data_IF_106250903211
#
_entry.id   IF_106250903211
#
_cell.length_a   1.000
_cell.length_b   1.000
_cell.length_c   1.000
_cell.angle_alpha   90.00
_cell.angle_beta   90.00
_cell.angle_gamma   90.00
#
_symmetry.space_group_name_H-M   'P 1'
#
loop_
_entity.id
_entity.type
_entity.pdbx_description
1 polymer ?
#
# COMPACT_ATOMS: atom_id res chain seq x y z
N UNK A 1 16.03 14.78 -15.44
CA UNK A 1 15.70 13.73 -14.74
C UNK A 1 15.23 13.67 -13.38
N UNK A 2 14.01 13.76 -12.80
CA UNK A 2 14.06 14.48 -11.26
C UNK A 2 14.45 13.11 -10.35
N UNK A 3 14.67 11.47 -10.75
CA UNK A 3 14.83 10.68 -10.28
C UNK A 3 15.78 9.68 -10.41
N UNK A 4 16.76 9.75 -11.44
CA UNK A 4 17.61 8.80 -11.78
C UNK A 4 17.19 7.68 -12.21
N UNK A 5 16.07 7.41 -11.69
CA UNK A 5 15.52 6.08 -12.69
C UNK A 5 15.13 5.17 -13.45
N UNK A 6 15.85 3.89 -13.83
CA UNK A 6 15.34 3.10 -15.62
C UNK A 6 14.16 3.19 -15.55
N UNK A 7 13.17 4.41 -16.85
CA UNK A 7 12.04 3.78 -16.90
C UNK A 7 11.67 2.33 -17.44
N UNK A 8 12.50 1.38 -17.89
CA UNK A 8 11.95 0.37 -17.62
C UNK A 8 11.35 -0.76 -16.31
N UNK A 9 12.49 -0.05 -15.67
CA UNK A 9 12.30 -0.93 -14.08
C UNK A 9 11.52 -0.15 -13.34
N UNK A 10 10.81 1.18 -13.56
CA UNK A 10 9.07 1.54 -13.22
C UNK A 10 8.45 0.89 -13.88
N UNK A 11 8.44 1.09 -14.96
CA UNK A 11 7.44 0.08 -15.49
C UNK A 11 7.03 -1.19 -15.23
N UNK A 12 8.14 -1.77 -15.14
CA UNK A 12 7.86 -3.50 -14.31
C UNK A 12 7.54 -3.13 -13.20
N UNK A 13 7.86 -2.13 -12.28
CA UNK A 13 7.30 -2.06 -10.96
C UNK A 13 5.40 -1.94 -11.33
N UNK A 14 5.05 -0.71 -12.00
CA UNK A 14 3.85 -0.52 -12.07
C UNK A 14 3.10 -1.29 -12.49
N UNK A 15 3.39 -2.22 -13.74
CA UNK A 15 2.66 -3.29 -13.89
C UNK A 15 2.74 -4.51 -13.33
N UNK A 16 3.35 -4.95 -12.50
CA UNK A 16 3.60 -5.65 -11.36
C UNK A 16 1.91 -5.95 -11.08
N UNK A 17 1.16 -7.17 -11.03
CA UNK A 17 0.21 -7.32 -10.97
C UNK A 17 -0.21 -8.55 -9.72
N UNK A 18 -1.10 -7.73 -9.19
CA UNK A 18 -1.04 -8.79 -7.77
C UNK A 18 -2.69 -9.46 -7.74
N UNK A 19 -2.93 -10.76 -7.98
CA UNK A 19 -4.29 -11.39 -7.94
C UNK A 19 -4.64 -11.31 -6.18
N UNK A 20 -5.94 -11.09 -6.21
CA UNK A 20 -6.70 -11.19 -4.65
C UNK A 20 -7.75 -11.28 -4.86
N UNK A 21 -9.05 -12.40 -3.79
CA UNK A 21 -9.97 -12.67 -4.13
C UNK A 21 -10.63 -11.05 -3.79
N UNK A 22 -11.38 -10.64 -4.41
CA UNK A 22 -12.48 -9.40 -4.12
C UNK A 22 -12.88 -9.50 -2.98
N UNK A 23 -13.43 -10.76 -3.03
CA UNK A 23 -14.54 -10.52 -1.40
C UNK A 23 -13.66 -10.88 -0.12
N UNK A 24 -12.35 -10.94 -0.32
CA UNK A 24 -11.60 -11.24 0.74
C UNK A 24 -11.09 -9.71 0.89
N UNK A 25 -10.37 -8.86 0.09
CA UNK A 25 -9.74 -7.50 0.20
C UNK A 25 -11.26 -6.85 0.71
N UNK A 26 -12.52 -6.82 -0.10
CA UNK A 26 -13.66 -6.05 0.66
C UNK A 26 -13.52 -6.14 1.78
N UNK A 27 -13.79 -7.33 2.25
CA UNK A 27 -13.85 -7.95 3.96
C UNK A 27 -12.70 -7.25 5.16
N UNK A 28 -11.34 -7.02 4.33
CA UNK A 28 -10.58 -6.69 4.72
C UNK A 28 -10.58 -5.22 5.33
N UNK A 29 -10.38 -4.49 4.22
CA UNK A 29 -10.81 -2.84 4.34
C UNK A 29 -11.94 -2.51 4.91
N UNK A 30 -12.99 -3.42 4.94
CA UNK A 30 -14.08 -3.28 6.26
C UNK A 30 -14.20 -3.23 7.51
N UNK A 31 -12.44 -4.07 7.87
CA UNK A 31 -12.50 -4.46 9.40
C UNK A 31 -11.61 -3.24 9.75
N UNK A 32 -11.84 -3.01 11.17
CA UNK A 32 -10.68 -2.38 11.92
C UNK A 32 -9.24 -1.55 11.58
N UNK A 33 -8.46 -3.58 11.40
CA UNK A 33 -6.96 -3.25 10.84
C UNK A 33 -6.85 -2.86 10.07
N UNK A 34 -7.68 -3.31 8.35
CA UNK A 34 -7.86 -2.61 7.56
C UNK A 34 -8.25 -1.09 7.35
N UNK A 35 -9.31 -0.81 8.26
CA UNK A 35 -9.25 0.86 8.01
C UNK A 35 -8.16 1.40 8.64
N UNK A 36 -7.09 0.95 9.94
CA UNK A 36 -6.22 1.59 10.42
C UNK A 36 -5.24 2.17 9.25
N UNK A 37 -5.25 0.63 8.35
CA UNK A 37 -4.30 1.06 7.43
C UNK A 37 -4.42 2.19 6.00
N UNK A 38 -5.80 1.91 5.88
CA UNK A 38 -6.06 2.92 4.98
C UNK A 38 -6.12 4.58 5.49
N UNK A 39 -6.15 4.71 6.67
CA UNK A 39 -6.27 6.06 7.80
C UNK A 39 -4.70 6.59 7.37
N UNK A 40 -3.74 5.55 7.56
CA UNK A 40 -1.92 5.72 7.44
C UNK A 40 -1.92 5.95 6.19
N UNK A 41 -2.38 5.15 5.06
CA UNK A 41 -2.17 5.74 3.63
C UNK A 41 -3.03 6.58 3.22
N UNK A 42 -4.08 7.37 3.93
CA UNK A 42 -4.77 8.75 3.60
C UNK A 42 -4.31 9.82 4.20
N UNK A 43 -3.42 9.83 4.98
CA UNK A 43 -2.23 10.76 5.50
C UNK A 43 -0.85 10.93 4.50
N UNK A 44 -1.20 9.91 3.21
CA UNK A 44 -0.21 10.63 2.55
C UNK A 44 -0.66 10.43 1.27
N UNK A 45 -1.69 9.64 0.52
CA UNK A 45 -2.70 10.32 -0.50
C UNK A 45 -3.77 10.56 -0.71
N UNK A 46 -4.42 11.46 -0.70
CA UNK A 46 -5.47 11.93 -0.89
C UNK A 46 -6.44 12.79 -2.11
N UNK A 47 -7.52 12.55 -2.15
CA UNK A 47 -8.02 13.59 -3.29
C UNK A 47 -8.04 15.03 -2.66
N UNK A 48 -7.06 15.71 -4.35
CA UNK A 48 -6.42 17.50 -3.86
C UNK A 48 -7.86 17.96 -2.71
N UNK A 49 -8.98 18.17 -3.19
CA UNK A 49 -10.17 19.16 -3.52
C UNK A 49 -10.79 18.28 -2.32
N UNK A 50 -10.79 17.54 -1.86
CA UNK A 50 -11.15 16.98 -0.56
C UNK A 50 -10.93 15.64 0.38
N UNK A 51 -9.82 16.13 0.88
CA UNK A 51 -8.61 15.53 1.39
C UNK A 51 -9.32 14.42 2.66
N UNK A 52 -10.09 14.77 3.20
CA UNK A 52 -11.09 14.14 4.31
C UNK A 52 -11.97 13.10 3.68
N UNK A 53 -11.62 12.93 2.32
CA UNK A 53 -12.77 11.75 1.67
C UNK A 53 -11.44 10.78 1.45
N UNK A 54 -10.10 10.45 2.05
CA UNK A 54 -8.55 9.62 1.90
C UNK A 54 -9.13 8.37 1.97
N UNK A 55 -9.89 8.13 2.99
CA UNK A 55 -10.28 6.40 3.26
C UNK A 55 -11.19 5.98 2.18
N UNK A 56 -12.15 6.49 1.97
CA UNK A 56 -13.28 6.05 1.10
C UNK A 56 -12.62 6.04 -0.53
N UNK A 57 -11.89 7.26 -0.46
CA UNK A 57 -10.98 7.43 -1.93
C UNK A 57 -10.09 6.05 -2.75
N UNK A 58 -9.47 5.50 -1.34
CA UNK A 58 -8.58 4.58 -1.21
C UNK A 58 -9.24 2.93 -0.91
N UNK A 59 -10.13 2.87 -0.82
CA UNK A 59 -10.95 2.09 -0.69
C UNK A 59 -11.57 1.43 -2.10
N UNK A 60 -12.35 2.63 -2.53
CA UNK A 60 -12.89 2.46 -3.92
C UNK A 60 -11.73 2.37 -4.94
N UNK A 61 -10.83 2.77 -4.78
CA UNK A 61 -9.42 2.45 -5.66
C UNK A 61 -8.92 1.38 -5.75
N UNK A 62 -8.93 0.35 -4.55
CA UNK A 62 -8.52 -0.92 -4.68
C UNK A 62 -9.77 -1.65 -4.92
N UNK A 63 -10.85 -1.56 -4.57
CA UNK A 63 -12.32 -2.73 -4.67
C UNK A 63 -12.42 -2.42 -6.44
N UNK A 64 -12.57 -0.93 -6.93
CA UNK A 64 -12.95 -0.93 -8.28
C UNK A 64 -11.73 -1.18 -8.90
N UNK A 65 -10.41 -1.11 -8.76
CA UNK A 65 -9.22 -1.90 -9.36
C UNK A 65 -9.11 -3.22 -9.50
N UNK A 66 -9.59 -3.99 -8.50
CA UNK A 66 -9.61 -5.62 -8.15
C UNK A 66 -11.02 -6.08 -9.29
N UNK A 67 -12.00 -5.13 -9.30
CA UNK A 67 -13.29 -5.38 -9.91
C UNK A 67 -12.74 -5.23 -11.60
N UNK A 68 -12.14 -4.29 -12.23
CA UNK A 68 -12.15 -4.02 -13.41
C UNK A 68 -10.97 -4.69 -13.84
N UNK A 69 -9.82 -4.94 -12.78
CA UNK A 69 -8.70 -5.97 -13.13
C UNK A 69 -9.20 -7.68 -12.99
N UNK A 70 -10.67 -8.04 -13.04
CA UNK A 70 -10.88 -9.57 -12.86
C UNK A 70 -10.41 -10.26 -11.45
N UNK A 71 -10.27 -9.47 -10.36
CA UNK A 71 -9.31 -10.37 -9.07
C UNK A 71 -7.80 -9.91 -9.12
N UNK A 72 -7.06 -8.95 -10.25
CA UNK A 72 -5.94 -8.73 -10.22
C UNK A 72 -5.96 -7.17 -10.91
N UNK A 73 -4.84 -6.44 -9.80
CA UNK A 73 -4.53 -5.49 -9.24
C UNK A 73 -3.10 -4.63 -9.05
N UNK A 74 -2.56 -3.87 -10.51
CA UNK A 74 -1.45 -3.04 -10.55
C UNK A 74 -1.78 -2.05 -9.73
N UNK A 75 -0.28 -0.92 -10.09
CA UNK A 75 -0.12 0.57 -9.43
C UNK A 75 -0.93 1.25 -10.45
N UNK A 76 -0.58 0.99 -11.57
CA UNK A 76 -1.65 1.34 -12.97
C UNK A 76 -3.12 1.43 -12.70
N UNK A 77 -3.59 0.25 -12.59
CA UNK A 77 -4.79 0.19 -12.73
C UNK A 77 -5.66 0.64 -11.05
N UNK A 78 -5.17 0.32 -10.12
CA UNK A 78 -5.23 1.29 -8.41
C UNK A 78 -5.15 2.73 -9.17
N UNK A 79 -4.49 3.82 -9.71
CA UNK A 79 -4.54 4.66 -10.16
C UNK A 79 -5.78 5.44 -10.67
N UNK A 80 -5.79 4.36 -12.03
CA UNK A 80 -7.01 4.54 -13.08
C UNK A 80 -8.18 4.70 -12.20
N UNK A 81 -8.28 3.72 -11.44
CA UNK A 81 -9.53 3.32 -10.94
C UNK A 81 -9.73 4.48 -9.60
N UNK A 82 -8.65 5.19 -9.29
CA UNK A 82 -8.64 6.21 -8.19
C UNK A 82 -10.18 7.23 -8.54
N UNK A 83 -10.82 7.39 -7.40
CA UNK A 83 -12.39 7.82 -7.89
C UNK A 83 -11.91 9.58 -8.59
N UNK A 84 -10.94 10.10 -8.56
CA UNK A 84 -10.88 11.64 -8.93
C UNK A 84 -9.80 11.28 -9.68
N UNK A 85 -9.61 12.52 -10.76
CA UNK A 85 -8.99 12.96 -11.35
C UNK A 85 -7.55 13.40 -11.17
N UNK A 86 -7.46 14.35 -9.62
CA UNK A 86 -6.29 14.76 -9.10
C UNK A 86 -6.28 14.55 -7.58
N UNK A 87 -5.11 13.18 -7.41
CA UNK A 87 -4.42 13.26 -6.64
C UNK A 87 -3.17 13.73 -5.98
N UNK A 88 -3.51 14.12 -4.80
CA UNK A 88 -2.19 15.02 -3.82
C UNK A 88 -1.46 14.12 -2.89
N UNK A 89 -0.01 13.87 -2.87
CA UNK A 89 0.96 13.59 -2.60
C UNK A 89 1.43 14.46 -1.26
N UNK A 90 1.41 13.82 0.05
CA UNK A 90 2.29 14.45 0.39
C UNK A 90 3.58 13.46 0.55
N UNK A 91 4.53 14.60 0.43
CA UNK A 91 6.23 13.84 0.01
C UNK A 91 6.58 13.96 1.75
N UNK A 92 6.27 14.92 3.02
CA UNK A 92 6.97 14.75 4.19
C UNK A 92 6.32 13.10 4.75
N UNK A 93 5.11 12.72 4.75
CA UNK A 93 4.59 11.85 5.19
C UNK A 93 5.18 10.91 4.16
N UNK A 94 4.77 10.56 3.21
CA UNK A 94 5.56 9.10 2.31
C UNK A 94 7.04 9.35 2.81
N UNK A 95 7.85 10.51 2.55
CA UNK A 95 8.94 10.17 3.48
C UNK A 95 9.44 9.42 4.63
N UNK A 96 8.59 9.55 5.68
CA UNK A 96 8.24 8.92 7.27
C UNK A 96 7.29 7.54 6.69
N UNK A 97 6.70 7.13 5.76
CA UNK A 97 5.76 6.01 5.48
C UNK A 97 7.29 4.56 5.34
N UNK A 98 7.84 5.29 4.27
CA UNK A 98 8.69 4.53 3.58
C UNK A 98 10.33 4.73 4.51
N UNK A 99 10.86 5.21 5.66
CA UNK A 99 11.32 5.06 7.01
C UNK A 99 10.75 3.82 8.01
N UNK A 100 9.38 4.28 7.93
CA UNK A 100 8.78 2.99 8.90
C UNK A 100 8.67 1.61 8.52
N UNK A 101 8.37 1.61 7.29
CA UNK A 101 8.45 0.39 5.90
C UNK A 101 9.90 -0.10 6.10
N UNK A 102 10.82 0.58 6.04
CA UNK A 102 12.30 -0.44 5.90
C UNK A 102 12.44 -0.27 7.81
N UNK A 103 12.23 -0.03 8.62
CA UNK A 103 12.29 0.09 10.18
C UNK A 103 11.63 -1.86 10.28
N UNK A 104 10.53 -2.02 9.57
CA UNK A 104 9.31 -3.63 9.94
C UNK A 104 9.98 -4.21 9.08
N UNK A 105 10.64 -4.14 7.90
CA UNK A 105 11.26 -5.10 6.92
C UNK A 105 12.59 -5.67 7.73
N UNK A 106 13.40 -4.82 8.41
CA UNK A 106 14.68 -5.12 8.86
C UNK A 106 14.29 -5.60 10.39
N UNK A 107 12.95 -5.62 11.11
CA UNK A 107 12.67 -6.15 12.16
C UNK A 107 12.32 -8.11 11.93
N UNK A 108 11.22 -7.91 10.32
CA UNK A 108 11.26 -9.24 10.42
C UNK A 108 12.61 -9.84 9.90
N UNK A 109 13.52 -8.79 9.42
CA UNK A 109 15.17 -10.14 8.84
C UNK A 109 15.47 -10.30 10.00
N UNK A 110 15.96 -9.27 10.84
CA UNK A 110 16.24 -10.25 12.41
C UNK A 110 15.82 -11.03 12.83
N UNK A 111 14.16 -11.26 12.90
CA UNK A 111 13.68 -12.41 13.87
C UNK A 111 13.65 -13.97 12.81
N UNK A 112 13.45 -13.70 11.56
CA UNK A 112 13.97 -14.73 10.60
C UNK A 112 15.19 -14.89 10.54
N UNK A 113 16.41 -14.49 10.80
CA UNK A 113 18.30 -14.64 10.74
C UNK A 113 18.46 -15.03 12.55
N UNK A 114 17.30 -14.31 13.57
CA UNK A 114 18.20 -14.67 14.70
C UNK A 114 17.95 -16.02 14.99
N UNK A 115 19.33 -16.91 15.45
CA UNK A 115 18.50 -18.29 15.95
C UNK A 115 17.77 -18.37 17.16
N UNK A 116 16.42 -19.41 16.73
CA UNK A 116 15.48 -19.46 17.83
C UNK A 116 15.68 -19.91 18.95
N UNK A 117 17.37 -19.94 19.03
CA UNK A 117 17.83 -20.93 20.36
C UNK A 117 17.69 -20.15 21.94
N UNK A 118 17.30 -18.74 21.45
CA UNK A 118 17.45 -17.85 23.11
C UNK A 118 15.85 -17.97 23.26
N UNK A 119 15.07 -18.76 23.01
CA UNK A 119 13.38 -18.60 23.53
C UNK A 119 13.84 -20.21 24.10
N UNK A 120 14.54 -21.24 24.39
CA UNK A 120 14.43 -22.41 25.73
C UNK A 120 14.18 -21.35 26.48
N UNK A 121 13.28 -21.63 27.57
CA UNK A 121 13.43 -20.94 28.89
C UNK A 121 14.48 -22.47 29.24
N UNK A 122 15.46 -21.62 30.34
CA UNK A 122 16.38 -22.34 31.27
C UNK A 122 15.80 -23.20 31.45
N UNK A 123 16.76 -24.53 31.70
CA UNK A 123 16.18 -25.86 32.51
C UNK A 123 15.92 -25.47 33.70
#
# INVERSE_FOLDING_TARGET
>A
AFSKQKPAEVAKLLNQSISLPITLVSRLLNTRIGEAVLERLAKVIYPLKASQDGIVALRAAVVLGLADGKGSINAISFLKAYPVAEMEVSIPALMQLAKKASSVAELVRFFSEAPLDGLKPAP
#
